data_IF_771891261599
#
_entry.id   IF_771891261599
#
_cell.length_a   1.000
_cell.length_b   1.000
_cell.length_c   1.000
_cell.angle_alpha   90.00
_cell.angle_beta   90.00
_cell.angle_gamma   90.00
#
_symmetry.space_group_name_H-M   'P 1'
#
loop_
_entity.id
_entity.type
_entity.pdbx_description
1 polymer ?
#
# COMPACT_ATOMS: atom_id res chain seq x y z
N UNK A 1 8.04 -1.98 7.09
CA UNK A 1 8.61 -1.83 5.86
C UNK A 1 9.58 -2.71 5.29
N UNK A 2 10.67 -1.95 5.71
CA UNK A 2 12.15 -2.62 5.40
C UNK A 2 12.50 -4.06 5.82
N UNK A 3 11.91 -4.59 6.93
CA UNK A 3 12.10 -6.10 6.95
C UNK A 3 11.66 -7.12 6.02
N UNK A 4 10.02 -6.57 5.52
CA UNK A 4 9.20 -7.51 4.86
C UNK A 4 9.97 -7.27 3.41
N UNK A 5 10.79 -6.21 2.91
CA UNK A 5 11.62 -6.56 1.56
C UNK A 5 12.80 -7.12 1.67
N UNK A 6 13.68 -7.02 2.96
CA UNK A 6 14.32 -7.99 2.74
C UNK A 6 14.35 -9.00 3.03
N UNK A 7 12.85 -9.54 3.75
CA UNK A 7 12.76 -10.99 3.95
C UNK A 7 12.53 -11.76 1.94
N UNK A 8 11.17 -10.58 1.50
CA UNK A 8 10.58 -11.02 0.20
C UNK A 8 12.01 -11.04 -0.95
N UNK A 9 13.61 -10.44 -1.02
CA UNK A 9 14.63 -10.05 -1.34
C UNK A 9 15.44 -11.29 -1.05
N UNK A 10 15.29 -11.80 0.12
CA UNK A 10 15.83 -12.91 0.39
C UNK A 10 15.42 -14.47 0.00
N UNK A 11 13.89 -14.66 -0.26
CA UNK A 11 13.00 -15.65 -0.76
C UNK A 11 13.31 -15.28 -2.10
N UNK A 12 13.67 -14.40 -2.80
CA UNK A 12 12.94 -14.26 -4.35
C UNK A 12 15.12 -14.45 -4.57
N UNK A 13 16.25 -15.00 -4.22
CA UNK A 13 17.23 -15.03 -4.22
C UNK A 13 17.35 -16.43 -3.84
N UNK A 14 16.59 -17.58 -2.62
CA UNK A 14 16.87 -18.46 -2.34
C UNK A 14 16.13 -19.43 -3.29
N UNK A 15 14.68 -19.04 -3.52
CA UNK A 15 13.78 -19.73 -5.07
C UNK A 15 14.14 -20.13 -5.94
N UNK A 16 15.27 -20.15 -6.33
CA UNK A 16 15.52 -20.75 -7.93
C UNK A 16 14.83 -21.19 -8.92
N UNK A 17 13.96 -21.82 -8.23
CA UNK A 17 13.01 -22.55 -9.45
C UNK A 17 11.63 -22.44 -8.53
N UNK A 18 10.60 -21.28 -9.23
CA UNK A 18 9.52 -21.50 -8.04
C UNK A 18 8.54 -22.71 -8.41
N UNK A 19 8.71 -23.13 -9.78
CA UNK A 19 7.70 -24.37 -10.29
C UNK A 19 7.92 -25.42 -9.10
N UNK A 20 9.09 -25.56 -8.47
CA UNK A 20 9.25 -26.83 -7.41
C UNK A 20 8.39 -26.46 -6.18
N UNK A 21 7.58 -25.45 -6.12
CA UNK A 21 6.74 -25.34 -5.09
C UNK A 21 5.14 -25.22 -5.54
N UNK A 22 5.26 -25.81 -6.88
CA UNK A 22 3.93 -26.13 -6.88
C UNK A 22 3.17 -27.48 -6.19
N UNK A 23 1.80 -27.53 -6.01
CA UNK A 23 1.56 -28.78 -5.02
C UNK A 23 2.27 -29.14 -3.69
N UNK A 24 3.06 -28.27 -3.06
CA UNK A 24 4.07 -28.60 -1.72
C UNK A 24 3.09 -27.56 -1.27
N UNK A 25 2.64 -28.41 0.05
CA UNK A 25 2.15 -27.54 0.65
C UNK A 25 2.88 -26.91 2.18
N UNK A 26 2.31 -26.13 3.39
CA UNK A 26 2.92 -25.70 4.32
C UNK A 26 3.42 -26.51 5.32
N UNK A 27 4.47 -27.09 5.77
CA UNK A 27 4.36 -27.98 7.14
C UNK A 27 3.26 -27.14 8.54
N UNK A 28 2.23 -27.92 8.81
CA UNK A 28 1.88 -27.16 9.87
C UNK A 28 2.19 -27.38 11.20
N UNK A 29 3.24 -26.61 11.81
CA UNK A 29 3.76 -25.94 12.43
C UNK A 29 2.82 -25.85 13.81
N UNK A 30 2.27 -26.78 14.60
CA UNK A 30 1.57 -26.47 16.03
C UNK A 30 1.22 -25.33 16.12
N UNK A 31 -0.71 -25.26 15.50
CA UNK A 31 -2.06 -24.59 16.17
C UNK A 31 -3.04 -25.46 15.22
N UNK A 32 -4.30 -25.32 16.19
CA UNK A 32 -5.10 -25.71 15.58
C UNK A 32 -5.66 -25.34 13.91
N UNK A 33 -6.61 -26.60 13.45
CA UNK A 33 -7.05 -26.19 12.35
C UNK A 33 -7.92 -25.35 11.78
N UNK A 34 -7.52 -23.84 11.78
CA UNK A 34 -8.14 -23.23 11.18
C UNK A 34 -8.09 -22.93 9.85
N UNK A 35 -9.24 -24.41 9.19
CA UNK A 35 -9.33 -24.38 7.40
C UNK A 35 -8.26 -23.61 6.55
N UNK A 36 -6.99 -24.77 6.40
CA UNK A 36 -5.91 -24.80 6.17
C UNK A 36 -5.82 -24.38 5.00
N UNK A 37 -5.03 -23.18 4.41
CA UNK A 37 -4.88 -22.45 3.41
C UNK A 37 -4.35 -23.25 2.33
N UNK A 38 -5.56 -23.84 1.21
CA UNK A 38 -5.02 -25.21 0.23
C UNK A 38 -4.63 -24.63 -0.65
N UNK A 39 -3.59 -23.17 -0.44
CA UNK A 39 -2.52 -22.55 -1.17
C UNK A 39 -1.55 -23.05 -0.66
N UNK A 40 -1.12 -23.48 -2.36
CA UNK A 40 0.56 -24.04 -2.48
C UNK A 40 1.74 -23.12 -2.36
N UNK A 41 2.85 -22.88 -2.30
CA UNK A 41 4.01 -22.70 -1.89
C UNK A 41 4.16 -21.79 -2.95
N UNK A 42 3.75 -22.59 -3.95
CA UNK A 42 3.85 -21.41 -5.48
C UNK A 42 2.91 -20.37 -5.45
N UNK A 43 1.39 -20.37 -5.03
CA UNK A 43 0.37 -19.34 -5.01
C UNK A 43 1.30 -18.80 -4.06
N UNK A 44 1.34 -18.75 -2.75
CA UNK A 44 1.67 -18.04 -1.88
C UNK A 44 3.00 -17.32 -2.24
N UNK A 45 4.32 -17.84 -2.78
CA UNK A 45 5.14 -17.27 -3.00
C UNK A 45 4.76 -15.67 -4.25
N UNK A 46 4.23 -16.55 -5.23
CA UNK A 46 3.82 -15.46 -5.98
C UNK A 46 2.73 -14.01 -5.21
N UNK A 47 1.60 -14.66 -4.37
CA UNK A 47 1.24 -13.35 -3.17
C UNK A 47 2.14 -12.37 -2.93
N UNK A 48 3.04 -13.16 -2.42
CA UNK A 48 4.05 -12.59 -1.60
C UNK A 48 4.96 -11.57 -2.45
N UNK A 49 5.41 -11.99 -3.93
CA UNK A 49 6.03 -11.08 -4.66
C UNK A 49 4.78 -10.23 -5.10
N UNK A 50 3.82 -10.19 -5.63
CA UNK A 50 2.75 -9.49 -5.89
C UNK A 50 2.53 -7.75 -5.53
N UNK A 51 2.75 -8.17 -3.74
CA UNK A 51 2.52 -7.41 -3.07
C UNK A 51 3.77 -6.56 -2.43
N UNK A 52 4.77 -7.18 -3.15
CA UNK A 52 6.37 -6.33 -2.82
C UNK A 52 5.85 -4.50 -3.76
N UNK A 53 5.84 -5.02 -4.73
CA UNK A 53 5.59 -3.59 -5.80
C UNK A 53 4.38 -2.45 -4.95
N UNK A 54 3.57 -2.92 -4.72
CA UNK A 54 2.23 -2.31 -4.16
C UNK A 54 2.75 -1.38 -2.47
N UNK A 55 3.55 -2.00 -2.14
CA UNK A 55 4.37 -1.71 -0.97
C UNK A 55 5.52 -0.96 -1.14
N UNK A 56 6.00 -0.92 -2.30
CA UNK A 56 6.99 0.11 -2.70
C UNK A 56 6.53 1.62 -3.47
N UNK A 57 5.34 1.01 -4.56
CA UNK A 57 4.74 1.92 -4.74
C UNK A 57 2.96 2.65 -4.02
N UNK A 58 2.95 2.05 -3.16
CA UNK A 58 1.78 2.70 -2.27
C UNK A 58 2.12 4.14 -1.85
N UNK A 59 3.24 4.46 -1.78
CA UNK A 59 4.30 5.27 -0.98
C UNK A 59 4.65 6.17 -1.70
N UNK A 60 4.67 5.40 -3.10
CA UNK A 60 5.27 6.91 -4.44
C UNK A 60 4.30 7.07 -5.55
N UNK A 61 2.97 6.59 -4.98
CA UNK A 61 2.00 7.23 -6.12
C UNK A 61 1.33 8.76 -6.23
N UNK A 62 1.97 9.63 -6.30
CA UNK A 62 1.44 10.78 -6.44
C UNK A 62 1.41 11.19 -8.04
N UNK A 63 0.49 11.14 -8.29
CA UNK A 63 -0.27 11.12 -10.20
C UNK A 63 0.67 10.63 -11.03
N UNK A 64 -0.36 9.48 -11.59
CA UNK A 64 -0.79 9.55 -12.70
C UNK A 64 -2.00 8.14 -12.20
N UNK A 65 -2.95 8.54 -13.44
CA UNK A 65 -4.35 7.49 -13.67
C UNK A 65 -3.96 6.57 -14.43
N UNK A 66 -4.29 5.36 -14.27
CA UNK A 66 -5.17 4.62 -15.08
C UNK A 66 -5.84 3.18 -14.36
N UNK A 67 -7.55 2.63 -14.84
CA UNK A 67 -7.14 1.67 -14.50
C UNK A 67 -7.63 1.18 -15.16
N UNK A 68 -6.45 0.47 -16.11
CA UNK A 68 -5.72 -0.95 -16.44
C UNK A 68 -6.62 -2.33 -16.07
N UNK A 69 -7.79 -2.93 -16.99
CA UNK A 69 -8.65 -3.89 -16.27
C UNK A 69 -7.47 -5.18 -17.23
N UNK A 70 -7.79 -6.12 -15.74
CA UNK A 70 -7.51 -7.56 -16.28
C UNK A 70 -8.32 -8.13 -15.96
N UNK A 71 -9.04 -8.57 -16.51
CA UNK A 71 -10.20 -9.69 -16.85
C UNK A 71 -9.47 -11.32 -16.30
N UNK A 72 -9.50 -11.35 -14.90
CA UNK A 72 -9.18 -12.48 -14.20
C UNK A 72 -10.79 -13.34 -13.60
N UNK A 73 -11.51 -14.00 -14.70
CA UNK A 73 -12.44 -14.49 -14.44
C UNK A 73 -11.86 -16.20 -13.52
N UNK A 74 -11.89 -16.23 -12.58
CA UNK A 74 -11.63 -17.18 -11.65
C UNK A 74 -12.37 -17.22 -10.49
N UNK A 75 -13.56 -17.45 -10.02
CA UNK A 75 -14.40 -17.56 -8.67
C UNK A 75 -13.54 -18.88 -8.39
N UNK A 76 -12.67 -18.98 -7.73
CA UNK A 76 -12.85 -20.52 -7.24
C UNK A 76 -11.75 -20.09 -6.23
N UNK A 77 -12.62 -19.78 -4.49
CA UNK A 77 -11.87 -20.18 -2.95
C UNK A 77 -10.97 -18.65 -2.81
N UNK A 78 -11.47 -17.81 -2.84
CA UNK A 78 -10.66 -16.46 -1.89
C UNK A 78 -9.99 -17.03 -0.81
N UNK A 79 -8.71 -18.07 -0.72
CA UNK A 79 -8.54 -18.34 0.81
C UNK A 79 -7.59 -17.05 1.15
N UNK A 80 -7.69 -16.98 2.82
CA UNK A 80 -7.35 -16.06 3.76
C UNK A 80 -6.07 -15.11 2.96
N UNK A 81 -5.34 -15.52 2.35
CA UNK A 81 -4.24 -14.78 1.89
C UNK A 81 -4.38 -13.80 0.44
N UNK A 82 -5.47 -14.03 -0.16
CA UNK A 82 -5.91 -12.95 -0.99
C UNK A 82 -6.27 -11.58 -0.63
N UNK A 83 -7.02 -11.52 0.64
CA UNK A 83 -7.75 -10.48 1.13
C UNK A 83 -6.73 -10.16 1.52
N UNK A 84 -5.32 -10.47 1.93
CA UNK A 84 -4.45 -9.88 2.87
C UNK A 84 -3.80 -8.16 1.34
N UNK A 85 -4.01 -8.62 0.25
CA UNK A 85 -3.45 -7.62 -0.92
C UNK A 85 -4.52 -6.17 -0.61
N UNK A 86 -5.52 -7.30 -0.93
CA UNK A 86 -6.86 -6.43 -0.84
C UNK A 86 -6.97 -5.57 0.31
N UNK A 87 -6.73 -6.11 1.63
CA UNK A 87 -6.29 -4.92 2.85
C UNK A 87 -5.63 -4.05 2.86
N UNK A 88 -3.94 -4.53 2.23
CA UNK A 88 -3.32 -3.51 2.05
C UNK A 88 -3.09 -2.43 1.10
N UNK A 89 -4.46 -2.71 0.43
CA UNK A 89 -3.97 -1.97 -0.77
C UNK A 89 -5.35 -0.94 0.14
N UNK A 90 -6.08 -1.57 0.44
CA UNK A 90 -7.55 -0.36 1.41
C UNK A 90 -7.02 0.58 2.22
N UNK A 91 -6.00 0.18 2.97
CA UNK A 91 -5.00 0.60 3.84
C UNK A 91 -4.23 1.62 3.59
N UNK A 92 -3.69 1.60 2.49
CA UNK A 92 -2.43 2.47 1.79
C UNK A 92 -3.28 3.41 1.03
N UNK A 93 -4.41 2.97 0.42
CA UNK A 93 -5.29 4.40 -0.08
C UNK A 93 -5.96 5.18 0.82
N UNK A 94 -6.32 4.82 2.18
CA UNK A 94 -7.00 5.66 3.32
C UNK A 94 -5.67 6.57 3.86
N UNK A 95 -4.58 5.65 4.04
CA UNK A 95 -3.65 6.48 4.57
C UNK A 95 -3.29 7.84 3.51
N UNK A 96 -3.02 7.50 2.20
CA UNK A 96 -2.84 8.30 1.41
C UNK A 96 -4.16 9.36 1.11
N UNK A 97 -5.08 9.21 1.40
CA UNK A 97 -6.68 10.37 1.36
C UNK A 97 -6.23 11.45 2.69
N UNK A 98 -6.14 10.51 3.84
CA UNK A 98 -5.52 11.42 4.88
C UNK A 98 -4.34 12.27 4.82
N UNK A 99 -3.44 11.97 4.03
CA UNK A 99 -2.22 12.51 4.59
C UNK A 99 -2.70 13.88 2.80
N UNK A 100 -3.38 13.47 2.01
CA UNK A 100 -3.60 14.67 0.73
C UNK A 100 -4.53 15.65 1.35
N UNK A 101 -5.34 15.16 2.60
CA UNK A 101 -6.46 16.69 3.33
C UNK A 101 -5.88 17.16 4.17
N UNK A 102 -4.73 16.64 4.90
CA UNK A 102 -3.86 16.93 6.20
C UNK A 102 -2.99 18.24 5.17
N UNK A 103 -2.49 17.40 4.14
CA UNK A 103 -1.79 19.14 3.03
C UNK A 103 -2.21 19.66 2.78
N UNK A 104 -3.72 19.80 2.46
CA UNK A 104 -4.53 20.61 1.99
C UNK A 104 -5.12 21.64 2.82
N UNK A 105 -5.16 21.13 3.97
CA UNK A 105 -5.43 22.14 5.05
C UNK A 105 -4.06 22.54 5.52
N UNK A 106 -2.91 22.00 5.91
CA UNK A 106 -1.80 22.74 5.76
C UNK A 106 -1.52 23.78 4.80
N UNK A 107 -1.80 24.11 3.79
CA UNK A 107 -1.65 24.95 2.89
C UNK A 107 -2.74 26.35 2.47
N UNK A 108 -3.65 25.48 3.15
CA UNK A 108 -4.62 26.80 3.48
C UNK A 108 -4.40 27.19 4.61
N UNK A 109 -4.45 26.54 5.98
CA UNK A 109 -3.47 27.71 6.93
C UNK A 109 -2.89 28.46 6.43
N UNK A 110 -1.95 27.92 5.86
CA UNK A 110 -0.14 28.78 5.37
C UNK A 110 -1.04 30.05 4.89
N UNK A 111 -1.82 30.08 3.61
CA UNK A 111 -2.32 30.99 2.83
C UNK A 111 -2.82 31.89 3.36
N UNK A 112 -3.73 31.70 4.68
CA UNK A 112 -5.04 32.48 5.23
C UNK A 112 -3.69 33.41 6.50
N UNK A 113 -2.59 32.32 6.75
CA UNK A 113 -1.73 33.57 8.00
C UNK A 113 -0.82 34.22 6.92
N UNK A 114 -0.93 34.03 5.55
CA UNK A 114 0.23 35.06 4.29
C UNK A 114 -1.08 36.30 4.68
N UNK A 115 -2.34 35.65 3.95
CA UNK A 115 -3.00 37.22 3.95
C UNK A 115 -3.30 38.19 5.15
N UNK A 116 -3.31 37.65 6.55
CA UNK A 116 -3.45 38.09 7.91
C UNK A 116 -2.43 38.82 7.57
N UNK A 117 -0.82 38.47 7.40
CA UNK A 117 -0.11 39.86 7.67
C UNK A 117 0.04 40.94 6.37
N UNK A 118 -0.20 40.66 5.43
CA UNK A 118 -0.91 41.85 4.33
C UNK A 118 -1.50 42.61 4.87
N UNK A 119 -2.60 42.27 5.39
CA UNK A 119 -3.96 42.87 5.88
C UNK A 119 -3.40 43.47 7.07
N UNK A 120 -2.40 43.44 7.88
CA UNK A 120 -2.03 43.95 9.03
C UNK A 120 -0.93 45.27 8.35
N UNK A 121 0.18 44.75 7.30
CA UNK A 121 1.07 45.94 6.81
C UNK A 121 0.20 46.86 6.05
N UNK A 122 -1.00 46.29 5.41
CA UNK A 122 -1.76 47.53 4.83
C UNK A 122 -2.38 48.96 5.62
N UNK A 123 -2.60 48.58 6.72
CA UNK A 123 -3.36 48.71 7.26
C UNK A 123 -2.58 49.89 7.96
N UNK A 124 -1.12 49.68 8.13
CA UNK A 124 -0.37 50.54 9.19
C UNK A 124 0.08 51.51 8.35
N UNK A 125 0.53 51.55 7.06
CA UNK A 125 0.61 52.72 5.54
C UNK A 125 -0.99 53.49 5.39
N UNK A 126 -2.15 53.04 5.82
CA UNK A 126 -3.18 54.00 5.90
C UNK A 126 -3.16 55.06 7.42
N UNK A 127 -2.76 54.45 7.95
CA UNK A 127 -2.80 54.64 9.37
C UNK A 127 -1.98 56.18 9.59
N UNK A 128 -0.95 56.43 8.68
CA UNK A 128 0.28 57.17 8.95
C UNK A 128 0.32 58.38 7.99
N UNK A 129 -0.83 58.68 7.15
CA UNK A 129 -1.93 59.96 5.95
C UNK A 129 -2.29 60.52 7.09
#
# INVERSE_FOLDING_TARGET
>A
MEQYFSATQKMEQEVMFPSLLRGVFPQQEGAAPAAESRTDLYERYQLLKAIKPMVEKGLASVGDQSPSGADTDTALEEGADSNLEERLSHHVNGLQQVLTDLTKNTKALTRRYSQILEQINLSEDQSSS
#
